data_IF_068056966720
#
_entry.id   IF_068056966720
#
_cell.length_a   1.000
_cell.length_b   1.000
_cell.length_c   1.000
_cell.angle_alpha   90.00
_cell.angle_beta   90.00
_cell.angle_gamma   90.00
#
_symmetry.space_group_name_H-M   'P 1'
#
loop_
_entity.id
_entity.type
_entity.pdbx_description
1 polymer ?
#
# COMPACT_ATOMS: atom_id res chain seq x y z
N UNK A 1 -35.00 -48.18 70.59
CA UNK A 1 -35.72 -46.91 70.01
C UNK A 1 -35.06 -46.26 69.54
N UNK A 2 -34.15 -46.39 69.07
CA UNK A 2 -33.03 -45.88 68.52
C UNK A 2 -32.30 -45.79 66.77
N UNK A 3 -32.94 -47.44 66.14
CA UNK A 3 -32.70 -47.42 64.87
C UNK A 3 -33.22 -46.57 63.44
N UNK A 4 -34.51 -45.65 63.92
CA UNK A 4 -35.42 -45.53 63.07
C UNK A 4 -34.55 -44.07 62.51
N UNK A 5 -34.06 -43.55 62.98
CA UNK A 5 -33.81 -41.97 62.82
C UNK A 5 -32.04 -41.56 61.79
N UNK A 6 -31.65 -43.03 61.71
CA UNK A 6 -30.45 -43.22 61.16
C UNK A 6 -30.41 -43.54 59.41
N UNK A 7 -31.50 -44.18 59.06
CA UNK A 7 -31.95 -44.66 57.89
C UNK A 7 -32.05 -43.52 57.03
N UNK A 8 -33.02 -42.17 57.57
CA UNK A 8 -33.85 -41.03 56.57
C UNK A 8 -32.42 -40.25 56.48
N UNK A 9 -31.25 -40.00 57.50
CA UNK A 9 -30.37 -39.47 57.22
C UNK A 9 -29.39 -39.74 55.90
N UNK A 10 -29.11 -41.39 56.34
CA UNK A 10 -28.31 -42.42 55.08
C UNK A 10 -28.69 -42.33 54.35
N UNK A 11 -29.63 -41.69 53.64
CA UNK A 11 -30.34 -41.88 52.28
C UNK A 11 -30.68 -40.36 52.22
N UNK A 12 -30.47 -39.54 52.34
CA UNK A 12 -30.19 -37.99 52.46
C UNK A 12 -28.72 -37.69 51.93
N UNK A 13 -27.98 -38.49 52.95
CA UNK A 13 -26.70 -38.33 52.75
C UNK A 13 -25.82 -38.94 51.24
N UNK A 14 -26.77 -40.37 50.86
CA UNK A 14 -26.53 -40.71 49.85
C UNK A 14 -26.82 -40.30 48.37
N UNK A 15 -28.21 -39.54 48.71
CA UNK A 15 -28.37 -38.79 47.47
C UNK A 15 -27.49 -37.79 47.39
N UNK A 16 -27.56 -36.77 48.46
CA UNK A 16 -26.44 -35.87 48.15
C UNK A 16 -24.66 -36.14 47.77
N UNK A 17 -24.36 -36.91 47.75
CA UNK A 17 -23.13 -38.08 47.26
C UNK A 17 -23.31 -38.08 45.79
N UNK A 18 -24.40 -38.86 45.32
CA UNK A 18 -24.39 -38.69 44.16
C UNK A 18 -24.57 -37.59 43.28
N UNK A 19 -25.61 -36.72 44.07
CA UNK A 19 -26.06 -35.63 43.01
C UNK A 19 -25.01 -34.57 43.08
N UNK A 20 -23.70 -34.64 43.91
CA UNK A 20 -22.44 -33.78 43.87
C UNK A 20 -21.43 -34.85 42.92
N UNK A 21 -21.00 -36.27 42.95
CA UNK A 21 -20.82 -36.95 41.85
C UNK A 21 -21.27 -36.78 40.53
N UNK A 22 -22.44 -36.73 40.35
CA UNK A 22 -22.92 -35.74 38.86
C UNK A 22 -22.73 -34.73 38.82
N UNK A 23 -23.17 -33.70 39.54
CA UNK A 23 -22.43 -32.29 39.46
C UNK A 23 -20.81 -32.24 39.08
N UNK A 24 -20.20 -33.02 39.44
CA UNK A 24 -18.71 -32.78 39.66
C UNK A 24 -18.10 -33.60 37.75
N UNK A 25 -19.28 -34.79 37.55
CA UNK A 25 -18.78 -35.48 36.46
C UNK A 25 -19.38 -34.40 35.44
N UNK A 26 -20.78 -33.70 35.16
CA UNK A 26 -20.80 -32.51 34.37
C UNK A 26 -20.00 -31.55 34.09
N UNK A 27 -19.92 -31.05 34.97
CA UNK A 27 -18.52 -30.13 35.45
C UNK A 27 -17.15 -30.65 34.46
N UNK A 28 -16.59 -31.27 35.01
CA UNK A 28 -15.32 -31.80 34.68
C UNK A 28 -15.50 -32.29 32.97
N UNK A 29 -16.52 -32.71 32.49
CA UNK A 29 -17.04 -32.48 30.81
C UNK A 29 -17.13 -31.68 29.91
N UNK A 30 -18.08 -30.72 30.95
CA UNK A 30 -18.08 -29.20 30.28
C UNK A 30 -16.60 -29.08 29.97
N UNK A 31 -15.86 -28.97 30.93
CA UNK A 31 -14.50 -28.27 31.04
C UNK A 31 -13.67 -29.34 29.90
N UNK A 32 -13.43 -30.26 29.60
CA UNK A 32 -13.03 -31.01 28.93
C UNK A 32 -13.21 -30.50 27.52
N UNK A 33 -14.56 -30.24 27.21
CA UNK A 33 -15.56 -30.16 25.96
C UNK A 33 -14.99 -28.93 25.76
N UNK A 34 -15.15 -27.57 26.36
CA UNK A 34 -14.38 -26.37 26.47
C UNK A 34 -13.21 -26.62 26.25
N UNK A 35 -12.09 -26.89 26.48
CA UNK A 35 -10.66 -27.33 26.28
C UNK A 35 -10.56 -28.02 24.73
N UNK A 36 -11.18 -28.65 24.58
CA UNK A 36 -11.15 -29.69 22.97
C UNK A 36 -11.81 -28.85 21.64
N UNK A 37 -12.63 -27.65 22.79
CA UNK A 37 -13.02 -26.34 21.46
C UNK A 37 -12.44 -25.52 21.21
N UNK A 38 -11.20 -25.50 21.77
CA UNK A 38 -10.08 -24.43 21.63
C UNK A 38 -9.43 -24.96 20.37
N UNK A 39 -9.03 -25.54 20.07
CA UNK A 39 -8.51 -26.56 18.70
C UNK A 39 -8.75 -25.11 18.08
N UNK A 40 -7.52 -24.82 17.40
CA UNK A 40 -7.75 -23.74 15.93
C UNK A 40 -6.19 -23.57 15.52
N UNK A 41 -6.42 -23.81 14.21
CA UNK A 41 -5.18 -23.26 13.08
C UNK A 41 -4.93 -21.47 12.32
N UNK A 42 -3.86 -21.37 12.69
CA UNK A 42 -3.72 -19.58 12.31
C UNK A 42 -2.89 -20.21 10.92
N UNK A 43 -4.04 -19.44 9.77
CA UNK A 43 -2.99 -19.36 8.58
C UNK A 43 -3.00 -17.79 7.70
N UNK A 44 -2.42 -18.00 6.85
CA UNK A 44 -2.56 -16.81 5.85
C UNK A 44 -2.78 -17.24 4.66
N UNK A 45 -3.88 -15.89 3.92
CA UNK A 45 -4.03 -16.22 2.52
C UNK A 45 -3.11 -14.99 2.27
N UNK A 46 -2.36 -14.92 0.55
CA UNK A 46 -2.13 -13.81 0.03
C UNK A 46 -2.93 -14.02 -1.13
N UNK A 47 -3.37 -12.34 -1.43
CA UNK A 47 -3.82 -12.22 -2.79
C UNK A 47 -2.52 -11.11 -3.30
N UNK A 48 -1.89 -11.28 -4.49
CA UNK A 48 -1.28 -10.25 -5.41
C UNK A 48 -1.76 -10.07 -6.99
N UNK A 49 -2.04 -9.10 -7.57
CA UNK A 49 -2.07 -8.63 -9.02
C UNK A 49 -1.04 -7.69 -9.34
N UNK A 50 -0.98 -7.63 -10.50
CA UNK A 50 0.06 -6.84 -11.28
C UNK A 50 -0.97 -6.13 -11.84
N UNK A 51 -1.12 -4.93 -12.25
CA UNK A 51 -1.80 -3.72 -12.60
C UNK A 51 -1.04 -2.62 -13.31
N UNK A 52 -1.77 -2.18 -14.52
CA UNK A 52 -1.10 -1.08 -14.78
C UNK A 52 -1.52 0.66 -13.80
N UNK A 53 -0.77 0.97 -14.45
CA UNK A 53 -0.76 2.86 -13.37
C UNK A 53 -1.82 3.26 -14.19
N UNK A 54 -2.68 3.86 -13.92
CA UNK A 54 -4.17 4.53 -14.29
C UNK A 54 -4.00 6.10 -14.00
N UNK A 55 -2.59 6.88 -13.40
CA UNK A 55 -2.30 8.25 -12.98
C UNK A 55 -0.56 7.97 -13.88
N UNK A 56 0.19 9.50 -13.86
CA UNK A 56 1.39 9.88 -14.03
C UNK A 56 1.39 11.05 -13.55
N UNK A 57 2.20 11.15 -12.94
CA UNK A 57 2.95 12.38 -12.42
C UNK A 57 4.57 12.88 -13.09
N UNK A 58 4.15 13.56 -13.89
CA UNK A 58 5.67 13.79 -14.37
C UNK A 58 6.08 15.12 -14.09
N UNK A 59 6.84 15.27 -12.87
CA UNK A 59 7.77 16.54 -12.66
C UNK A 59 9.00 17.10 -13.85
N UNK A 60 8.68 17.67 -14.85
CA UNK A 60 9.64 18.58 -15.33
C UNK A 60 10.15 19.75 -14.95
N UNK A 61 11.49 19.60 -14.36
CA UNK A 61 12.51 20.70 -13.44
C UNK A 61 13.45 21.15 -14.30
N UNK A 62 13.74 22.32 -14.71
CA UNK A 62 15.05 22.99 -15.08
C UNK A 62 15.76 24.16 -14.81
N UNK A 63 16.85 24.69 -14.85
CA UNK A 63 17.11 25.72 -14.60
C UNK A 63 17.71 26.33 -15.95
N UNK A 64 17.52 27.98 -15.11
CA UNK A 64 17.98 29.02 -15.90
C UNK A 64 19.26 29.91 -15.08
N UNK A 65 19.56 30.82 -16.08
CA UNK A 65 21.01 31.58 -15.29
C UNK A 65 21.35 33.01 -15.78
N UNK A 66 21.18 34.12 -15.31
CA UNK A 66 21.41 35.21 -15.68
C UNK A 66 22.06 36.47 -14.86
N UNK A 67 22.42 37.42 -15.61
CA UNK A 67 23.34 38.42 -14.86
C UNK A 67 22.41 39.51 -14.11
N UNK A 68 21.33 40.02 -14.75
CA UNK A 68 20.22 40.64 -14.14
C UNK A 68 18.85 39.76 -14.07
N UNK A 69 17.89 40.03 -13.26
CA UNK A 69 16.47 39.51 -13.39
C UNK A 69 15.33 39.63 -14.54
N UNK A 70 16.17 40.85 -14.55
CA UNK A 70 14.84 40.63 -16.33
C UNK A 70 15.25 39.67 -17.45
N UNK A 71 16.51 40.03 -17.47
CA UNK A 71 17.10 39.05 -18.31
C UNK A 71 17.08 37.25 -18.04
N UNK A 72 16.74 37.08 -16.50
CA UNK A 72 16.59 35.73 -16.36
C UNK A 72 14.85 35.81 -16.41
N UNK A 73 13.98 36.88 -15.74
CA UNK A 73 12.41 36.45 -16.30
C UNK A 73 11.99 36.34 -17.26
N UNK A 74 12.78 37.10 -18.56
CA UNK A 74 12.71 37.06 -20.06
C UNK A 74 12.90 35.05 -20.31
N UNK A 75 14.20 35.19 -19.96
CA UNK A 75 14.59 33.29 -20.42
C UNK A 75 13.67 32.35 -19.44
N UNK A 76 13.29 32.61 -18.35
CA UNK A 76 12.14 32.02 -17.77
C UNK A 76 11.14 31.43 -18.50
N UNK A 77 10.40 32.55 -18.71
CA UNK A 77 9.57 32.84 -19.21
C UNK A 77 9.25 31.95 -20.70
N UNK A 78 10.28 32.27 -21.37
CA UNK A 78 10.49 31.48 -22.91
C UNK A 78 10.55 30.48 -22.59
N UNK A 79 11.43 29.49 -22.04
CA UNK A 79 11.60 28.43 -21.55
C UNK A 79 10.72 27.35 -21.04
N UNK A 80 9.67 27.91 -20.16
CA UNK A 80 8.31 27.63 -19.96
C UNK A 80 7.48 27.72 -20.27
N UNK A 81 7.38 28.23 -21.68
CA UNK A 81 6.56 28.25 -23.11
C UNK A 81 6.82 27.21 -23.76
N UNK A 82 8.17 27.09 -23.61
CA UNK A 82 8.79 25.92 -25.11
C UNK A 82 7.93 25.27 -24.02
N UNK A 83 8.03 24.01 -22.72
CA UNK A 83 8.05 22.87 -22.93
C UNK A 83 6.51 22.57 -22.48
N UNK A 84 5.43 24.11 -22.25
CA UNK A 84 4.41 23.77 -22.17
C UNK A 84 3.53 23.65 -23.57
N UNK A 85 4.61 24.34 -24.59
CA UNK A 85 3.48 23.76 -25.49
C UNK A 85 4.28 22.73 -26.01
N UNK A 86 5.46 21.84 -25.91
CA UNK A 86 5.98 20.67 -26.21
C UNK A 86 4.94 19.69 -25.51
N UNK A 87 4.26 19.57 -24.34
CA UNK A 87 3.44 18.73 -23.74
C UNK A 87 1.81 19.45 -24.92
N UNK A 88 1.00 20.56 -25.08
CA UNK A 88 0.03 20.47 -25.54
C UNK A 88 0.48 19.93 -26.77
N UNK A 89 1.67 20.18 -27.75
CA UNK A 89 2.26 19.20 -29.06
C UNK A 89 1.84 17.65 -29.01
N UNK A 90 2.54 17.03 -27.52
CA UNK A 90 2.23 15.83 -27.59
C UNK A 90 0.62 15.15 -27.22
N UNK A 91 -0.32 16.09 -27.45
CA UNK A 91 -1.76 15.81 -27.02
C UNK A 91 -2.50 15.59 -25.94
N UNK A 92 -1.10 16.70 -24.52
CA UNK A 92 -2.16 17.00 -23.29
C UNK A 92 -3.04 18.06 -23.19
N UNK A 93 -3.51 18.16 -22.25
CA UNK A 93 -4.98 19.02 -22.27
C UNK A 93 -4.09 20.50 -21.49
N UNK A 94 -4.66 21.58 -21.26
CA UNK A 94 -4.14 22.56 -20.54
C UNK A 94 -4.32 22.35 -18.79
N UNK A 95 -5.71 21.73 -18.66
CA UNK A 95 -5.93 21.30 -17.41
C UNK A 95 -5.19 20.07 -16.48
N UNK A 96 -4.14 19.58 -17.59
CA UNK A 96 -3.15 18.22 -17.04
C UNK A 96 -2.03 19.07 -16.83
N UNK A 97 -1.41 20.37 -16.82
CA UNK A 97 -0.17 20.90 -16.69
C UNK A 97 -0.77 21.89 -15.57
N UNK A 98 0.38 21.93 -14.87
CA UNK A 98 0.40 22.94 -13.53
C UNK A 98 1.41 23.40 -13.55
N UNK A 99 2.52 24.75 -13.29
CA UNK A 99 3.56 25.35 -13.02
C UNK A 99 3.26 26.00 -11.46
N UNK A 100 4.76 26.21 -10.58
CA UNK A 100 4.90 26.65 -9.64
C UNK A 100 5.40 27.75 -10.02
N UNK A 101 5.47 29.20 -9.25
CA UNK A 101 6.32 30.04 -9.30
C UNK A 101 8.33 29.78 -9.56
N UNK A 102 8.26 30.47 -10.24
CA UNK A 102 10.33 29.86 -10.29
C UNK A 102 10.84 30.29 -8.75
N UNK A 103 11.80 29.55 -8.74
CA UNK A 103 12.79 29.57 -7.50
C UNK A 103 14.04 30.54 -8.20
N UNK A 104 14.17 31.61 -7.41
CA UNK A 104 15.32 32.50 -7.94
C UNK A 104 16.09 32.49 -6.74
N UNK A 105 17.31 32.39 -7.03
CA UNK A 105 18.30 32.40 -5.69
C UNK A 105 19.76 33.57 -6.64
N UNK A 106 19.81 34.77 -5.89
CA UNK A 106 21.01 35.06 -5.87
C UNK A 106 22.39 34.80 -5.52
N UNK A 107 23.31 34.20 -6.82
CA UNK A 107 24.66 33.46 -5.86
C UNK A 107 25.28 34.19 -5.35
N UNK A 108 25.62 35.30 -4.83
CA UNK A 108 26.25 35.96 -4.68
C UNK A 108 25.91 36.80 -3.37
N UNK A 109 24.68 36.15 -2.61
CA UNK A 109 23.77 35.92 -1.48
C UNK A 109 24.30 34.98 -0.43
N UNK A 110 24.59 34.09 -0.90
CA UNK A 110 24.93 33.03 -0.49
C UNK A 110 25.96 33.02 1.10
N UNK A 111 25.73 32.66 2.37
CA UNK A 111 26.50 33.31 3.03
C UNK A 111 27.82 32.32 3.25
N UNK A 112 27.89 31.33 2.36
CA UNK A 112 29.13 30.30 2.56
C UNK A 112 29.72 29.78 1.10
N UNK A 113 29.89 30.98 0.25
CA UNK A 113 30.83 30.51 -0.86
C UNK A 113 31.84 31.22 -0.81
N UNK A 114 32.87 30.37 -1.69
CA UNK A 114 34.19 30.44 -1.71
C UNK A 114 34.26 31.40 -2.63
N UNK A 115 34.63 33.09 -2.70
CA UNK A 115 34.97 34.26 -3.14
C UNK A 115 36.15 33.83 -4.78
N UNK A 116 36.80 32.58 -4.57
CA UNK A 116 37.40 32.01 -5.58
C UNK A 116 36.74 31.66 -6.76
N UNK A 117 35.36 31.05 -6.39
CA UNK A 117 34.46 30.47 -7.56
C UNK A 117 33.97 31.54 -8.37
N UNK A 118 34.75 31.95 -9.37
CA UNK A 118 34.07 33.19 -10.69
C UNK A 118 33.14 31.92 -11.14
N UNK A 119 31.47 32.68 -11.06
CA UNK A 119 30.55 32.22 -11.39
C UNK A 119 29.98 32.99 -12.61
N UNK A 120 30.38 32.73 -13.28
CA UNK A 120 29.34 33.17 -14.66
C UNK A 120 28.17 34.00 -14.69
N UNK A 121 27.66 33.88 -14.11
CA UNK A 121 25.95 34.39 -13.81
C UNK A 121 25.22 34.56 -12.34
N UNK A 122 24.54 35.28 -11.98
CA UNK A 122 24.50 35.99 -10.47
C UNK A 122 22.99 35.43 -10.23
N UNK A 123 22.62 35.31 -11.14
CA UNK A 123 21.20 34.73 -10.40
C UNK A 123 20.61 33.61 -10.87
N UNK A 124 20.28 32.49 -10.54
CA UNK A 124 19.85 31.41 -10.96
C UNK A 124 18.28 30.83 -10.76
N UNK A 125 17.33 30.76 -11.98
CA UNK A 125 16.11 29.87 -11.10
C UNK A 125 16.05 28.84 -11.54
N UNK A 126 15.17 28.32 -10.45
CA UNK A 126 14.37 26.70 -10.65
C UNK A 126 13.23 26.34 -10.98
N UNK A 127 12.48 26.49 -12.01
CA UNK A 127 11.26 26.31 -12.84
C UNK A 127 10.76 25.05 -12.95
N UNK A 128 9.77 24.83 -12.37
CA UNK A 128 9.33 23.33 -12.12
C UNK A 128 7.84 23.42 -12.93
N UNK A 129 7.71 22.39 -14.28
CA UNK A 129 6.55 22.22 -14.28
C UNK A 129 6.08 20.81 -14.33
N UNK A 130 4.59 20.67 -13.67
CA UNK A 130 3.57 19.28 -13.41
C UNK A 130 2.92 19.04 -14.43
N UNK A 131 3.36 17.44 -15.03
CA UNK A 131 2.04 17.26 -16.09
C UNK A 131 1.31 15.64 -14.90
N UNK A 132 0.16 16.25 -14.79
CA UNK A 132 -0.94 15.02 -14.06
C UNK A 132 -1.16 14.40 -15.14
N UNK A 133 -1.79 13.29 -15.23
CA UNK A 133 -2.72 12.86 -16.30
C UNK A 133 -2.94 11.47 -16.35
N UNK A 134 -4.19 11.32 -16.52
CA UNK A 134 -4.42 9.30 -16.62
C UNK A 134 -4.05 8.76 -18.20
N UNK A 135 -3.41 9.66 -18.94
CA UNK A 135 -3.56 9.05 -19.92
C UNK A 135 -1.73 8.33 -20.07
N UNK A 136 -1.67 7.72 -19.66
CA UNK A 136 -0.38 6.83 -19.14
C UNK A 136 0.63 6.25 -20.40
N UNK A 137 0.07 5.44 -21.25
CA UNK A 137 1.05 5.32 -22.31
C UNK A 137 1.50 7.11 -23.49
N UNK A 138 0.62 7.80 -23.04
CA UNK A 138 1.03 8.94 -23.64
C UNK A 138 2.18 9.73 -23.27
N UNK A 139 1.78 9.50 -21.81
CA UNK A 139 3.34 10.03 -21.11
C UNK A 139 4.59 8.77 -21.32
N UNK A 140 4.70 7.99 -21.57
CA UNK A 140 5.16 7.34 -21.66
C UNK A 140 6.07 7.51 -22.84
N UNK A 141 5.55 8.01 -23.82
CA UNK A 141 5.95 8.26 -25.19
C UNK A 141 6.65 10.23 -25.05
N UNK A 142 5.81 11.01 -24.27
CA UNK A 142 6.08 12.05 -23.82
C UNK A 142 7.71 11.90 -23.15
N UNK A 143 7.72 10.77 -22.74
CA UNK A 143 9.28 10.60 -21.92
C UNK A 143 10.63 10.14 -22.58
N UNK A 144 9.82 9.35 -24.13
CA UNK A 144 10.63 9.24 -25.05
C UNK A 144 11.43 9.96 -25.73
N UNK A 145 10.48 11.06 -25.87
CA UNK A 145 10.35 12.58 -26.96
C UNK A 145 11.59 13.66 -26.07
N UNK A 146 11.35 13.70 -24.54
CA UNK A 146 11.92 14.23 -23.52
C UNK A 146 13.70 15.00 -24.29
N UNK A 147 14.11 14.23 -25.04
CA UNK A 147 15.38 14.57 -25.84
C UNK A 147 14.98 15.63 -26.62
N UNK A 148 14.06 16.59 -27.02
CA UNK A 148 13.82 17.09 -28.12
C UNK A 148 13.32 19.00 -27.12
N UNK A 149 13.35 18.40 -25.76
CA UNK A 149 13.64 19.68 -24.89
C UNK A 149 14.79 20.54 -24.29
N UNK A 150 15.72 19.05 -24.46
CA UNK A 150 17.26 19.46 -24.64
C UNK A 150 17.63 19.84 -26.14
N UNK A 151 17.29 19.60 -27.27
CA UNK A 151 17.43 20.35 -28.56
C UNK A 151 16.55 21.42 -28.64
N UNK A 152 15.99 21.94 -27.65
CA UNK A 152 15.64 23.31 -27.69
C UNK A 152 16.02 24.04 -26.81
N UNK A 153 17.20 24.06 -25.97
CA UNK A 153 18.02 24.25 -25.10
C UNK A 153 17.50 24.60 -23.55
N UNK A 154 16.26 23.20 -23.09
CA UNK A 154 16.37 23.23 -21.75
C UNK A 154 17.14 21.78 -21.75
N UNK A 155 17.88 22.56 -20.60
CA UNK A 155 18.76 21.06 -19.57
C UNK A 155 17.71 21.09 -18.45
N UNK A 156 16.88 19.66 -18.82
CA UNK A 156 16.34 18.92 -17.06
C UNK A 156 17.47 18.89 -16.37
N UNK A 157 16.78 19.08 -15.24
CA UNK A 157 17.46 19.12 -13.89
C UNK A 157 17.36 17.64 -13.14
N UNK A 158 18.06 17.10 -12.62
CA UNK A 158 18.18 16.10 -11.81
C UNK A 158 17.18 15.44 -10.89
N UNK A 159 16.11 16.61 -10.56
CA UNK A 159 15.11 16.30 -9.48
C UNK A 159 13.49 16.26 -10.62
N UNK A 160 13.95 16.00 -11.89
CA UNK A 160 12.90 15.81 -12.87
C UNK A 160 12.40 14.09 -13.07
N UNK A 161 11.47 13.80 -12.87
CA UNK A 161 10.81 12.58 -11.87
C UNK A 161 9.26 12.57 -12.80
N UNK A 162 9.51 10.87 -13.00
CA UNK A 162 8.20 10.70 -13.28
C UNK A 162 8.16 9.18 -12.71
N UNK A 163 6.31 10.19 -12.03
CA UNK A 163 5.96 8.75 -11.03
C UNK A 163 4.44 8.30 -11.11
N UNK A 164 4.66 7.37 -11.74
CA UNK A 164 3.15 6.57 -11.89
C UNK A 164 1.94 5.68 -10.27
N UNK A 165 1.13 6.11 -10.52
CA UNK A 165 0.66 5.35 -9.41
C UNK A 165 -0.87 4.69 -10.13
N UNK A 166 -1.21 3.72 -9.08
CA UNK A 166 -2.77 2.96 -9.77
C UNK A 166 -3.59 4.02 -8.35
N UNK A 167 -4.86 4.31 -9.15
CA UNK A 167 -5.61 5.02 -7.76
C UNK A 167 -7.23 4.31 -7.86
N UNK A 168 -7.16 2.95 -8.30
CA UNK A 168 -8.30 2.42 -8.73
C UNK A 168 -8.38 1.09 -7.82
N UNK A 169 -7.48 1.13 -6.41
CA UNK A 169 -7.36 0.14 -5.64
C UNK A 169 -9.02 -0.39 -5.16
N UNK A 170 -10.02 0.59 -4.58
CA UNK A 170 -11.44 0.30 -4.62
C UNK A 170 -12.10 -0.76 -5.10
N UNK A 171 -11.56 -0.59 -6.99
CA UNK A 171 -12.63 -1.87 -7.80
C UNK A 171 -12.08 -3.02 -7.51
N UNK A 172 -10.77 -3.09 -7.15
CA UNK A 172 -10.22 -4.85 -7.57
C UNK A 172 -10.11 -5.18 -5.82
N UNK A 173 -10.40 -3.82 -4.36
CA UNK A 173 -10.10 -4.22 -3.04
C UNK A 173 -11.24 -5.80 -3.10
N UNK A 174 -12.19 -6.02 -3.24
CA UNK A 174 -13.65 -6.95 -2.78
C UNK A 174 -12.73 -8.36 -3.23
N UNK A 175 -12.48 -8.21 -4.46
CA UNK A 175 -11.85 -9.63 -4.82
C UNK A 175 -11.04 -10.01 -4.83
N UNK A 176 -9.72 -8.84 -4.36
CA UNK A 176 -8.73 -9.54 -3.71
C UNK A 176 -9.06 -10.19 -2.64
N UNK A 177 -9.70 -9.48 -1.41
CA UNK A 177 -10.13 -10.09 -0.13
C UNK A 177 -10.44 -11.45 -0.54
N UNK A 178 -11.30 -11.54 -1.11
CA UNK A 178 -12.41 -12.86 -1.59
C UNK A 178 -11.29 -14.11 -1.88
N UNK A 179 -10.30 -13.61 -2.58
CA UNK A 179 -9.19 -14.83 -3.14
C UNK A 179 -7.98 -15.04 -1.99
N UNK A 180 -7.71 -14.06 -1.13
CA UNK A 180 -6.94 -13.93 -0.30
C UNK A 180 -7.84 -14.93 0.86
N UNK A 181 -8.78 -14.65 0.97
CA UNK A 181 -9.27 -15.58 2.19
C UNK A 181 -9.55 -16.70 1.70
N UNK A 182 -10.16 -17.45 0.30
CA UNK A 182 -9.62 -18.14 -0.10
C UNK A 182 -8.86 -19.06 -0.08
N UNK A 183 -7.97 -18.62 -0.71
CA UNK A 183 -6.46 -19.13 0.06
C UNK A 183 -5.84 -19.34 1.30
N UNK A 184 -6.07 -18.71 2.47
CA UNK A 184 -6.30 -18.78 3.76
C UNK A 184 -7.24 -20.13 3.77
N UNK A 185 -8.42 -20.45 3.54
CA UNK A 185 -9.01 -21.58 3.93
C UNK A 185 -8.40 -23.00 3.09
N UNK A 186 -7.82 -22.75 1.91
CA UNK A 186 -7.04 -23.71 1.61
C UNK A 186 -5.73 -24.15 2.08
N UNK A 187 -5.40 -23.67 2.71
CA UNK A 187 -3.98 -23.47 3.54
C UNK A 187 -4.40 -24.07 4.79
N UNK A 188 -5.59 -23.78 5.59
CA UNK A 188 -5.75 -24.39 6.48
C UNK A 188 -6.43 -25.87 6.36
N UNK A 189 -6.95 -26.62 4.93
CA UNK A 189 -7.60 -27.70 4.82
C UNK A 189 -6.21 -28.57 4.54
N UNK A 190 -5.59 -27.83 4.08
CA UNK A 190 -4.21 -28.74 3.82
C UNK A 190 -3.50 -29.25 5.67
N UNK A 191 -3.47 -28.14 6.49
CA UNK A 191 -2.97 -28.53 7.87
C UNK A 191 -3.94 -29.18 8.63
N UNK A 192 -5.49 -29.30 8.03
CA UNK A 192 -6.02 -30.32 8.78
C UNK A 192 -6.20 -31.60 8.44
N UNK A 193 -5.83 -31.78 7.13
CA UNK A 193 -5.75 -33.44 7.01
C UNK A 193 -4.46 -33.70 6.68
N UNK A 194 -3.79 -32.93 7.15
CA UNK A 194 -2.02 -33.32 7.38
C UNK A 194 -2.33 -33.92 9.19
N UNK A 195 -3.26 -33.38 9.83
CA UNK A 195 -3.12 -33.25 11.42
C UNK A 195 -4.58 -34.23 11.56
N UNK A 196 -5.21 -35.02 10.65
CA UNK A 196 -6.17 -35.70 10.67
C UNK A 196 -7.74 -35.00 11.31
N UNK A 197 -7.34 -33.80 10.89
CA UNK A 197 -8.61 -32.93 11.60
C UNK A 197 -9.37 -32.31 10.60
N UNK A 198 -10.41 -31.56 10.99
CA UNK A 198 -11.01 -30.80 9.47
C UNK A 198 -11.45 -29.61 9.86
N UNK A 199 -11.41 -28.54 8.96
CA UNK A 199 -11.37 -27.53 9.20
C UNK A 199 -12.89 -27.31 9.07
N UNK A 200 -13.14 -26.18 10.36
CA UNK A 200 -14.58 -25.91 10.96
C UNK A 200 -15.20 -23.99 10.22
N UNK A 201 -15.16 -23.36 11.10
CA UNK A 201 -15.65 -22.21 11.01
C UNK A 201 -14.78 -21.29 11.60
N UNK A 202 -14.63 -19.66 10.76
CA UNK A 202 -14.04 -19.04 11.29
C UNK A 202 -13.95 -18.32 12.26
N UNK A 203 -13.06 -18.46 13.55
CA UNK A 203 -12.73 -18.43 14.60
C UNK A 203 -12.40 -16.71 14.81
N UNK A 204 -11.49 -16.31 13.75
CA UNK A 204 -11.21 -14.46 13.48
C UNK A 204 -10.12 -14.68 12.37
N UNK A 205 -11.28 -13.17 11.72
CA UNK A 205 -10.59 -12.87 10.47
C UNK A 205 -9.65 -11.26 11.05
N UNK A 206 -8.34 -10.81 9.97
CA UNK A 206 -7.65 -10.22 10.26
C UNK A 206 -7.16 -9.90 9.13
N UNK A 207 -7.63 -9.01 8.04
CA UNK A 207 -7.49 -8.32 6.96
C UNK A 207 -5.97 -7.51 7.03
N UNK A 208 -4.82 -7.51 6.59
CA UNK A 208 -4.41 -6.73 6.52
C UNK A 208 -3.78 -5.81 5.33
N UNK A 209 -3.00 -4.80 5.27
CA UNK A 209 -2.86 -3.39 4.77
C UNK A 209 -2.75 -3.85 3.59
N UNK A 210 -3.54 -3.44 2.44
CA UNK A 210 -2.65 -3.41 0.97
C UNK A 210 -1.54 -2.45 0.75
N UNK A 211 -1.29 -3.24 0.18
CA UNK A 211 0.59 -2.30 -0.42
C UNK A 211 0.77 -2.40 -1.74
N UNK A 212 1.07 -1.17 -2.45
CA UNK A 212 1.17 -1.13 -3.52
C UNK A 212 2.54 -0.44 -3.92
N UNK A 213 3.34 -1.52 -5.25
CA UNK A 213 5.06 -0.94 -5.19
C UNK A 213 4.88 -1.11 -6.72
N UNK A 214 5.84 -0.85 -7.16
CA UNK A 214 6.43 -0.74 -8.46
C UNK A 214 6.91 -2.43 -8.99
N UNK A 215 5.99 -3.27 -9.96
CA UNK A 215 6.37 -4.17 -9.96
C UNK A 215 7.84 -4.84 -10.04
N UNK A 216 8.54 -3.86 -10.89
CA UNK A 216 10.17 -3.97 -10.70
C UNK A 216 10.53 -2.57 -11.19
N UNK A 217 12.03 -2.58 -11.13
CA UNK A 217 12.79 -1.14 -11.67
C UNK A 217 12.64 -0.73 -13.09
N UNK A 218 12.53 -1.55 -14.12
CA UNK A 218 12.37 -1.64 -15.26
C UNK A 218 10.99 -1.00 -15.98
N UNK A 219 9.75 -1.23 -15.19
CA UNK A 219 8.16 -1.14 -15.48
C UNK A 219 8.09 -0.48 -14.31
N UNK A 220 8.00 0.80 -14.26
CA UNK A 220 7.68 1.67 -12.99
C UNK A 220 6.21 1.80 -13.57
N UNK A 221 5.43 2.04 -14.83
CA UNK A 221 3.93 1.86 -15.28
C UNK A 221 3.06 0.35 -14.92
N UNK A 222 3.61 -0.60 -14.08
CA UNK A 222 3.39 -1.67 -13.71
C UNK A 222 3.05 -1.56 -12.22
N UNK A 223 2.22 -1.73 -11.75
CA UNK A 223 2.16 -2.34 -10.07
C UNK A 223 1.74 -3.36 -9.39
N UNK A 224 2.47 -3.94 -8.53
CA UNK A 224 1.80 -4.79 -7.87
C UNK A 224 1.44 -4.77 -6.66
N UNK A 225 0.03 -5.20 -6.49
CA UNK A 225 -1.06 -4.62 -5.52
C UNK A 225 -1.01 -6.36 -4.61
N UNK A 226 -0.98 -6.03 -3.41
CA UNK A 226 -0.56 -7.08 -2.50
C UNK A 226 -1.63 -7.40 -1.27
N UNK A 227 -2.37 -7.60 -0.68
CA UNK A 227 -2.65 -8.04 0.68
C UNK A 227 -2.93 -9.64 0.85
N UNK A 228 -2.35 -9.29 2.36
CA UNK A 228 -2.22 -10.82 3.34
C UNK A 228 -3.83 -10.69 4.47
N UNK A 229 -4.19 -11.66 4.10
CA UNK A 229 -5.21 -12.26 5.51
C UNK A 229 -4.99 -13.22 6.05
N UNK A 230 -4.94 -12.55 7.54
CA UNK A 230 -4.78 -13.92 8.70
C UNK A 230 -5.87 -14.40 8.87
N UNK A 231 -5.96 -15.74 9.19
CA UNK A 231 -7.73 -16.40 9.53
C UNK A 231 -7.50 -17.50 10.49
N UNK A 232 -7.78 -17.28 11.71
CA UNK A 232 -8.21 -18.54 12.46
C UNK A 232 -9.07 -19.40 12.02
N UNK A 233 -9.02 -20.72 12.04
CA UNK A 233 -10.23 -21.75 11.76
C UNK A 233 -10.43 -22.50 13.14
N UNK A 234 -11.33 -22.71 13.52
CA UNK A 234 -11.38 -23.93 14.40
C UNK A 234 -11.55 -25.39 13.75
N UNK A 235 -10.73 -26.11 14.38
CA UNK A 235 -10.32 -27.75 13.65
C UNK A 235 -11.34 -28.34 14.62
N UNK A 236 -11.88 -29.08 14.13
CA UNK A 236 -12.62 -30.08 14.19
C UNK A 236 -12.39 -31.74 14.17
N UNK A 237 -12.75 -32.68 14.78
CA UNK A 237 -11.90 -34.28 15.03
C UNK A 237 -12.76 -34.56 13.96
N UNK A 238 -12.59 -35.59 13.24
CA UNK A 238 -12.98 -36.20 11.90
C UNK A 238 -13.81 -36.84 11.94
#
# INVERSE_FOLDING_TARGET
MRDERVSPALALGVCLAIGLIVAGYLVGDALLKARSAERFVTVKGLSERIVEADLAIWNISFRDAANDLEGLQQLVDANKAKVHNFLLEMGFEEAEISSMPPQITDVKSLPYMDPSRDREFRYTAVTRLTLRSAKVPLVKKALERAGELVSMGIALAEDSATEFSFTKLNDIKPEMIAEATKNAREAAEQFARDSGSRVGAIRRANQGYFTISDRDRGSPDYKSVRVVTTVEFFLTSP
#
